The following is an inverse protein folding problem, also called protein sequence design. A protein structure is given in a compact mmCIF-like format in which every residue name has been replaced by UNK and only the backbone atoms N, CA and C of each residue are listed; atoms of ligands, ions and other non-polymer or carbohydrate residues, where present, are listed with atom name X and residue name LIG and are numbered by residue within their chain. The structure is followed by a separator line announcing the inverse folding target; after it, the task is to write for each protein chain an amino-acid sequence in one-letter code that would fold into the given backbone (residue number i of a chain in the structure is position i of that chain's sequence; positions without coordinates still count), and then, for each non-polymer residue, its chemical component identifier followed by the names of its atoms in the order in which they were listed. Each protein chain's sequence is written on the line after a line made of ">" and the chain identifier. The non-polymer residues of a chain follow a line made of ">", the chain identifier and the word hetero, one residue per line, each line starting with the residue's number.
data_IF_860807565293
#
_entry.id   IF_860807565293
#
_cell.length_a   1.000
_cell.length_b   1.000
_cell.length_c   1.000
_cell.angle_alpha   90.00
_cell.angle_beta   90.00
_cell.angle_gamma   90.00
#
_symmetry.space_group_name_H-M   'P 1'
#
loop_
_entity.id
_entity.type
_entity.pdbx_description
1 polymer ?
#
# COMPACT_ATOMS: atom_id res chain seq x y z
N UNK A 1 -13.39 10.07 13.51
CA UNK A 1 -12.74 10.17 12.32
C UNK A 1 -13.15 9.06 11.52
N UNK A 2 -13.31 9.18 9.90
CA UNK A 2 -13.95 8.89 8.78
C UNK A 2 -12.87 7.49 8.76
N UNK A 3 -13.94 6.28 8.92
CA UNK A 3 -12.59 4.43 8.27
C UNK A 3 -12.00 4.43 7.64
N UNK A 4 -12.02 5.24 6.03
CA UNK A 4 -11.51 5.31 5.34
C UNK A 4 -10.18 6.14 5.49
N UNK A 5 -10.20 7.01 6.02
CA UNK A 5 -9.38 8.19 6.28
C UNK A 5 -8.20 7.18 6.86
N UNK A 6 -9.10 6.93 8.36
CA UNK A 6 -8.23 6.18 9.39
C UNK A 6 -7.34 5.12 8.72
N UNK A 7 -8.04 4.20 7.91
CA UNK A 7 -7.41 3.26 7.22
C UNK A 7 -5.88 3.62 5.89
N UNK A 8 -6.42 4.73 5.29
CA UNK A 8 -5.17 5.09 4.73
C UNK A 8 -4.17 5.79 5.91
N UNK A 9 -4.41 6.27 6.68
CA UNK A 9 -3.34 7.15 7.70
C UNK A 9 -2.39 5.85 8.22
N UNK A 10 -3.06 4.99 8.65
CA UNK A 10 -2.30 3.29 8.81
C UNK A 10 -1.44 3.00 8.07
N UNK A 11 -2.36 2.94 6.63
CA UNK A 11 -1.20 2.13 5.47
C UNK A 11 -0.16 3.45 5.10
N UNK A 12 -0.23 4.21 5.05
CA UNK A 12 0.69 5.80 5.02
C UNK A 12 2.01 5.38 6.19
N UNK A 13 2.02 5.33 7.09
CA UNK A 13 2.73 4.99 8.18
C UNK A 13 3.09 3.52 8.00
N UNK A 14 2.69 2.64 7.66
CA UNK A 14 3.14 1.36 8.22
C UNK A 14 4.08 1.03 6.72
N UNK A 15 3.83 1.51 5.66
CA UNK A 15 4.34 1.72 4.45
C UNK A 15 5.39 2.82 4.58
N UNK A 16 5.92 3.84 5.57
CA UNK A 16 6.78 4.75 5.45
C UNK A 16 8.42 4.19 5.13
N UNK A 17 8.65 2.97 6.02
CA UNK A 17 9.95 2.74 5.89
C UNK A 17 10.59 1.63 5.04
N UNK A 18 9.40 1.53 4.37
CA UNK A 18 9.63 0.10 3.10
C UNK A 18 9.64 -0.90 3.81
N UNK A 19 9.59 -1.53 5.26
CA UNK A 19 9.63 -2.43 5.98
C UNK A 19 8.64 -2.79 7.25
N UNK A 20 7.76 -3.91 6.60
CA UNK A 20 6.48 -3.41 7.90
C UNK A 20 6.82 -5.14 8.49
N UNK A 21 6.77 -4.20 9.87
CA UNK A 21 6.94 -5.96 11.14
C UNK A 21 5.69 -6.05 11.92
N UNK A 22 5.96 -7.41 12.37
CA UNK A 22 4.98 -7.64 12.69
C UNK A 22 3.94 -7.64 13.73
N UNK A 23 3.99 -6.32 14.13
CA UNK A 23 3.02 -5.75 14.88
C UNK A 23 2.29 -5.17 14.20
N UNK A 24 2.91 -4.25 13.29
CA UNK A 24 2.04 -3.70 12.23
C UNK A 24 1.55 -4.48 11.44
N UNK A 25 1.40 -6.04 11.02
CA UNK A 25 0.85 -6.91 10.13
C UNK A 25 -0.10 -6.97 11.11
N UNK A 26 -0.05 -7.03 12.41
CA UNK A 26 -0.90 -7.66 13.15
C UNK A 26 -2.12 -6.43 13.56
N UNK A 27 -1.97 -5.59 13.55
CA UNK A 27 -2.23 -4.03 13.71
C UNK A 27 -3.20 -3.64 12.36
N UNK A 28 -2.76 -4.02 11.24
CA UNK A 28 -3.65 -4.05 9.61
C UNK A 28 -4.81 -5.02 9.86
N UNK A 29 -4.01 -6.54 10.33
CA UNK A 29 -5.59 -7.16 10.47
C UNK A 29 -6.21 -7.28 10.92
N UNK A 30 -5.88 -6.63 12.53
CA UNK A 30 -7.13 -6.37 13.52
C UNK A 30 -8.16 -5.41 12.62
N UNK A 31 -7.48 -4.40 12.34
CA UNK A 31 -8.34 -2.96 11.09
C UNK A 31 -8.99 -3.74 10.19
N UNK A 32 -8.81 -4.63 9.52
CA UNK A 32 -9.37 -5.48 8.42
C UNK A 32 -10.43 -6.55 8.94
N UNK A 33 -9.97 -6.89 10.15
CA UNK A 33 -10.94 -7.91 10.69
C UNK A 33 -12.23 -7.27 11.70
N UNK A 34 -12.16 -6.15 11.99
CA UNK A 34 -13.02 -4.82 12.59
C UNK A 34 -14.65 -4.86 11.85
N UNK A 35 -14.59 -5.30 10.64
CA UNK A 35 -15.90 -5.18 9.88
C UNK A 35 -16.22 -3.61 9.99
N UNK A 36 -15.42 -2.66 10.50
CA UNK A 36 -15.72 -1.18 10.28
C UNK A 36 -15.77 -0.36 8.45
N UNK A 37 -15.48 -1.16 7.69
CA UNK A 37 -15.47 -1.09 6.00
C UNK A 37 -16.09 -2.04 5.26
N UNK A 38 -16.79 -2.28 4.51
CA UNK A 38 -17.13 -3.13 3.38
C UNK A 38 -16.44 -3.51 2.29
N UNK A 39 -16.04 -4.61 2.02
CA UNK A 39 -15.29 -4.60 1.16
C UNK A 39 -14.68 -3.69 -0.27
N UNK A 40 -16.02 -3.44 -0.75
CA UNK A 40 -15.96 -2.51 -1.54
C UNK A 40 -15.31 -0.98 -1.34
N UNK A 41 -15.53 -0.93 0.30
CA UNK A 41 -14.64 0.29 0.48
C UNK A 41 -13.06 -0.18 1.02
N UNK A 42 -13.01 -1.01 1.37
CA UNK A 42 -11.60 -1.58 1.49
C UNK A 42 -10.69 -1.49 0.19
N UNK A 43 -11.62 -2.00 -1.32
CA UNK A 43 -11.08 -1.43 -2.39
C UNK A 43 -10.74 -0.39 -2.88
N UNK A 44 -11.42 0.60 -2.57
CA UNK A 44 -11.81 1.92 -2.93
C UNK A 44 -10.81 2.72 -2.16
N UNK A 45 -10.95 1.91 -0.87
CA UNK A 45 -9.27 2.52 -0.44
C UNK A 45 -7.91 1.96 -0.93
N UNK A 46 -8.30 0.84 -0.70
CA UNK A 46 -6.49 0.28 -1.52
C UNK A 46 -6.23 0.72 -2.70
N UNK A 47 -7.59 1.08 -3.94
CA UNK A 47 -6.61 1.73 -4.82
C UNK A 47 -6.35 2.83 -4.89
N UNK A 48 -6.50 3.59 -3.64
CA UNK A 48 -6.45 5.13 -3.25
C UNK A 48 -4.96 5.50 -2.75
N UNK A 49 -4.92 4.25 -2.34
CA UNK A 49 -3.36 4.00 -1.60
C UNK A 49 -2.55 4.05 -2.54
N UNK A 50 -2.56 2.85 -3.03
CA UNK A 50 -1.51 2.15 -4.24
C UNK A 50 -1.70 3.44 -5.29
N UNK A 51 -2.55 4.57 -6.03
CA UNK A 51 -2.54 5.39 -6.99
C UNK A 51 -1.62 6.87 -6.13
N UNK A 52 -2.10 7.16 -4.79
CA UNK A 52 -1.24 7.64 -4.39
C UNK A 52 0.36 7.51 -3.90
N UNK A 53 0.41 6.45 -3.57
CA UNK A 53 2.10 5.74 -3.48
C UNK A 53 2.69 5.85 -4.86
N UNK A 54 2.06 5.57 -5.67
CA UNK A 54 2.92 5.65 -7.13
C UNK A 54 3.05 7.35 -7.50
N UNK A 55 2.13 8.46 -7.47
CA UNK A 55 2.20 9.65 -7.98
C UNK A 55 3.38 10.30 -7.06
N UNK A 56 3.51 9.67 -5.76
CA UNK A 56 4.80 10.36 -4.39
C UNK A 56 6.55 9.31 -5.29
N UNK A 57 6.34 7.90 -5.18
CA UNK A 57 7.20 7.66 -6.04
C UNK A 57 7.60 7.90 -7.70
N UNK A 58 7.21 8.60 -8.19
CA UNK A 58 7.86 8.70 -9.21
C UNK A 58 7.53 10.19 -9.56
N UNK A 59 7.26 11.38 -8.37
CA UNK A 59 7.46 12.64 -8.66
C UNK A 59 8.59 13.73 -8.40
N UNK A 60 9.62 12.32 -8.22
CA UNK A 60 11.18 13.10 -8.90
C UNK A 60 11.82 12.19 -10.05
N UNK A 61 10.64 11.95 -10.88
CA UNK A 61 11.52 10.55 -11.99
C UNK A 61 12.46 9.87 -11.69
N UNK A 62 12.60 9.72 -10.09
CA UNK A 62 13.58 8.30 -10.03
C UNK A 62 13.03 7.47 -9.08
N UNK A 63 12.55 6.17 -9.51
CA UNK A 63 12.47 5.07 -8.35
C UNK A 63 13.46 4.54 -7.63
N UNK A 64 13.88 4.79 -6.31
CA UNK A 64 15.38 4.39 -5.29
C UNK A 64 15.04 2.91 -5.10
N UNK A 65 15.95 2.29 -5.11
CA UNK A 65 15.99 0.36 -4.36
C UNK A 65 14.59 1.01 -2.86
N UNK A 66 14.80 1.81 -2.11
CA UNK A 66 13.91 1.80 -0.88
C UNK A 66 12.45 1.45 -2.09
N UNK A 67 12.27 2.38 -2.76
CA UNK A 67 10.82 3.02 -3.01
C UNK A 67 10.58 1.18 -3.88
N UNK A 68 11.07 0.80 -4.58
CA UNK A 68 11.16 -0.58 -5.01
C UNK A 68 10.73 -1.54 -4.06
N UNK A 69 11.86 -1.19 -2.78
CA UNK A 69 11.14 -2.29 -1.68
C UNK A 69 9.90 -1.89 -0.95
N UNK A 70 9.64 -0.30 -1.00
CA UNK A 70 8.11 -0.23 -0.37
C UNK A 70 7.01 -0.90 -1.54
N UNK A 71 7.31 -0.54 -2.59
CA UNK A 71 6.06 -1.33 -4.11
C UNK A 71 5.96 -2.63 -3.66
N UNK A 72 7.42 -3.18 -3.15
CA UNK A 72 7.53 -4.93 -3.37
C UNK A 72 6.84 -5.29 -2.06
N UNK A 73 7.16 -4.87 -0.46
CA UNK A 73 6.05 -4.88 0.67
C UNK A 73 5.02 -4.14 0.69
N UNK A 74 4.26 -3.47 -0.23
CA UNK A 74 3.06 -2.96 -0.22
C UNK A 74 2.10 -4.23 -0.91
N UNK A 75 2.58 -4.81 -2.13
CA UNK A 75 1.67 -5.93 -2.66
C UNK A 75 2.40 -7.35 -2.09
N UNK A 76 3.22 -7.59 -0.88
CA UNK A 76 3.07 -8.88 -0.26
C UNK A 76 2.07 -8.75 1.09
N UNK A 77 2.09 -7.79 1.19
CA UNK A 77 1.38 -7.35 2.62
C UNK A 77 0.08 -7.15 2.65
N UNK A 78 -0.36 -6.81 1.52
CA UNK A 78 -1.98 -6.39 0.81
C UNK A 78 -2.18 -7.46 0.29
N UNK A 79 -1.60 -8.90 -0.24
CA UNK A 79 -1.72 -9.92 -1.26
C UNK A 79 -2.70 -8.86 -2.49
N UNK A 80 -2.02 -7.71 -3.07
CA UNK A 80 -2.58 -7.58 -4.24
C UNK A 80 -2.21 -7.86 -5.76
N UNK A 81 -3.62 -7.96 -6.34
CA UNK A 81 -3.64 -8.48 -7.70
C UNK A 81 -2.88 -7.62 -8.32
N UNK A 82 -2.71 -8.07 -9.51
CA UNK A 82 -1.36 -7.27 -10.46
C UNK A 82 -2.58 -6.41 -11.29
N UNK A 83 -4.12 -6.90 -11.42
CA UNK A 83 -5.18 -6.04 -11.64
C UNK A 83 -5.31 -4.55 -11.05
N UNK A 84 -4.88 -4.35 -10.07
CA UNK A 84 -5.12 -3.26 -9.36
C UNK A 84 -4.24 -2.44 -8.87
N UNK A 85 -3.33 -2.93 -9.50
CA UNK A 85 -1.71 -2.12 -9.83
C UNK A 85 -1.15 -1.33 -10.72
N UNK A 86 -1.10 -0.10 -11.15
CA UNK A 86 -0.30 0.74 -12.11
C UNK A 86 0.12 0.31 -12.70
N UNK A 87 0.24 0.30 -14.03
CA UNK A 87 1.00 -0.60 -15.48
C UNK A 87 1.89 -0.42 -14.85
N UNK A 88 2.83 0.67 -14.92
CA UNK A 88 4.06 1.30 -14.56
C UNK A 88 4.82 0.55 -13.47
N UNK A 89 3.69 0.13 -12.13
CA UNK A 89 4.34 -0.10 -10.98
C UNK A 89 5.12 -1.37 -10.96
N UNK A 90 4.30 -2.86 -11.66
CA UNK A 90 4.71 -3.94 -11.86
C UNK A 90 6.42 -3.56 -12.53
N UNK A 91 6.90 -3.04 -13.86
CA UNK A 91 8.20 -2.78 -14.40
C UNK A 91 9.21 -1.69 -13.09
N UNK A 92 8.63 -1.00 -12.55
CA UNK A 92 9.36 -0.31 -11.51
C UNK A 92 9.98 -1.12 -10.53
N UNK A 93 9.21 -2.21 -9.79
CA UNK A 93 9.59 -3.58 -8.91
C UNK A 93 10.79 -4.26 -9.18
N UNK A 94 11.10 -4.66 -11.16
CA UNK A 94 11.93 -5.37 -11.08
C UNK A 94 13.24 -5.04 -10.93
N UNK A 95 14.49 -5.55 -10.53
CA UNK A 95 15.62 -5.60 -10.48
C UNK A 95 16.18 -5.19 -11.67
N UNK A 96 16.98 -4.68 -12.09
CA UNK A 96 17.69 -4.71 -13.27
C UNK A 96 18.61 -5.66 -13.35
#
# INVERSE_FOLDING_TARGET
>A
MDPKQTLLTKLARIFSDAKVDDGERAELRAFLASGELSNTELRAVFEQFVTTTWKATIADNHVSELEKQRLREIVRVLGLDASVLPKEWIPAMRDE
#
